data_IF_813015233514
#
_entry.id   IF_813015233514
#
_cell.length_a   1.000
_cell.length_b   1.000
_cell.length_c   1.000
_cell.angle_alpha   90.00
_cell.angle_beta   90.00
_cell.angle_gamma   90.00
#
_symmetry.space_group_name_H-M   'P 1'
#
loop_
_entity.id
_entity.type
_entity.pdbx_description
1 polymer ?
#
# COMPACT_ATOMS: atom_id res chain seq x y z
N UNK A 1 16.30 10.22 6.63
CA UNK A 1 16.49 8.70 6.05
C UNK A 1 15.49 8.22 4.83
N UNK A 2 15.08 8.16 3.55
CA UNK A 2 14.26 7.90 2.70
C UNK A 2 13.47 6.80 3.14
N UNK A 3 12.17 6.79 2.73
CA UNK A 3 11.43 5.49 3.28
C UNK A 3 11.73 4.54 1.95
N UNK A 4 12.22 3.14 2.37
CA UNK A 4 12.19 2.17 1.12
C UNK A 4 11.69 1.08 0.94
N UNK A 5 11.38 0.09 -0.05
CA UNK A 5 10.72 -0.98 0.37
C UNK A 5 11.31 -2.05 -0.08
N UNK A 6 12.24 -2.96 0.15
CA UNK A 6 12.96 -3.46 0.31
C UNK A 6 12.53 -5.17 0.50
N UNK A 7 11.44 -5.27 0.95
CA UNK A 7 10.43 -6.58 1.20
C UNK A 7 9.33 -5.95 0.41
N UNK A 8 9.70 -7.16 -0.64
CA UNK A 8 8.22 -7.22 -1.91
C UNK A 8 6.84 -8.53 -1.27
N UNK A 9 7.33 -8.44 -0.20
CA UNK A 9 6.56 -9.80 0.28
C UNK A 9 4.53 -8.38 0.06
N UNK A 10 3.67 -9.08 0.09
CA UNK A 10 2.54 -8.47 0.13
C UNK A 10 1.40 -9.48 0.73
N UNK A 11 -0.03 -9.15 1.01
CA UNK A 11 -0.41 -9.99 1.49
C UNK A 11 -2.16 -9.48 1.56
N UNK A 12 -3.26 -9.83 0.97
CA UNK A 12 -4.52 -9.17 1.17
C UNK A 12 -4.92 -9.47 2.58
N UNK A 13 -5.57 -8.83 3.69
CA UNK A 13 -5.97 -8.56 4.76
C UNK A 13 -7.18 -8.21 4.18
N UNK A 14 -8.41 -9.35 4.59
CA UNK A 14 -9.66 -9.27 4.60
C UNK A 14 -10.76 -8.06 5.72
N UNK A 15 -9.82 -8.54 7.13
CA UNK A 15 -10.83 -7.34 7.88
C UNK A 15 -10.92 -6.46 7.42
N UNK A 16 -9.10 -5.43 7.00
CA UNK A 16 -9.13 -4.11 6.70
C UNK A 16 -9.69 -3.94 5.34
N UNK A 17 -9.84 -4.70 4.52
CA UNK A 17 -10.25 -4.97 3.06
C UNK A 17 -9.00 -4.59 2.09
N UNK A 18 -7.88 -4.79 2.87
CA UNK A 18 -6.67 -3.69 1.99
C UNK A 18 -5.73 -4.73 2.00
N UNK A 19 -4.78 -4.48 1.37
CA UNK A 19 -3.27 -4.98 0.48
C UNK A 19 -2.42 -4.74 1.93
N UNK A 20 -1.67 -5.42 2.23
CA UNK A 20 -0.50 -5.27 3.00
C UNK A 20 0.78 -5.02 2.35
N UNK A 21 1.17 -4.22 2.96
CA UNK A 21 2.50 -4.47 2.35
C UNK A 21 3.47 -3.26 3.15
N UNK A 22 4.93 -3.43 3.15
CA UNK A 22 5.72 -3.00 4.20
C UNK A 22 6.95 -2.10 3.60
N UNK A 23 7.03 -0.92 4.46
CA UNK A 23 8.64 -0.19 4.22
C UNK A 23 9.45 -0.21 5.41
N UNK A 24 10.56 -0.16 4.62
CA UNK A 24 11.45 0.60 6.34
C UNK A 24 12.65 1.80 5.89
N UNK A 25 12.72 2.36 7.04
CA UNK A 25 13.09 3.47 7.10
C UNK A 25 14.12 3.00 8.18
N UNK A 26 15.97 3.06 8.52
CA UNK A 26 16.92 2.45 8.87
C UNK A 26 16.52 1.46 9.25
N UNK A 27 16.06 1.49 11.04
CA UNK A 27 16.06 -0.28 11.10
C UNK A 27 14.94 -0.29 11.53
N UNK A 28 13.86 0.11 11.51
CA UNK A 28 12.40 0.42 11.77
C UNK A 28 11.84 -0.19 10.28
N UNK A 29 10.68 -0.94 10.27
CA UNK A 29 9.89 -1.68 9.94
C UNK A 29 8.45 -1.31 10.41
N UNK A 30 7.56 -0.33 8.87
CA UNK A 30 6.33 0.05 8.97
C UNK A 30 5.38 -0.85 7.81
N UNK A 31 3.97 -1.06 8.60
CA UNK A 31 2.89 -1.13 7.66
C UNK A 31 2.05 -0.88 7.00
N UNK A 32 1.90 -0.92 5.85
CA UNK A 32 0.99 -0.47 4.61
C UNK A 32 0.29 -1.19 4.78
N UNK A 33 -1.10 -0.14 4.04
CA UNK A 33 -2.80 -0.90 3.91
C UNK A 33 -3.16 0.03 3.05
N UNK A 34 -2.83 -0.81 1.71
CA UNK A 34 -3.57 0.14 0.18
C UNK A 34 -5.11 -0.35 0.47
N UNK A 35 -5.85 0.53 0.33
CA UNK A 35 -7.33 0.40 0.11
C UNK A 35 -7.83 -0.44 -0.75
N UNK A 36 -8.96 -1.39 -1.01
CA UNK A 36 -9.61 -1.63 -2.02
C UNK A 36 -10.03 -0.55 -2.74
N UNK A 37 -10.65 0.73 -2.36
CA UNK A 37 -11.00 1.71 -3.03
C UNK A 37 -10.23 2.55 -3.50
N UNK A 38 -8.07 2.59 -3.21
CA UNK A 38 -7.62 3.31 -3.55
C UNK A 38 -6.89 2.42 -4.52
N UNK A 39 -6.77 0.76 -4.60
CA UNK A 39 -6.55 0.28 -5.81
C UNK A 39 -7.53 0.64 -6.54
N UNK A 40 -9.14 0.24 -6.83
CA UNK A 40 -9.70 0.78 -7.81
C UNK A 40 -9.64 2.43 -8.73
N UNK A 41 -9.50 2.74 -7.37
CA UNK A 41 -9.41 4.38 -7.88
C UNK A 41 -7.96 4.35 -9.61
N UNK A 42 -6.83 3.75 -9.02
CA UNK A 42 -5.67 3.78 -9.96
C UNK A 42 -5.61 2.16 -10.84
N UNK A 43 -6.57 1.63 -10.49
CA UNK A 43 -6.71 0.34 -11.60
C UNK A 43 -8.32 -0.10 -11.67
N UNK A 44 -9.27 0.74 -12.30
CA UNK A 44 -10.74 0.67 -11.98
C UNK A 44 -10.95 -0.59 -12.72
N UNK A 45 -10.78 -1.52 -13.70
CA UNK A 45 -11.18 -2.93 -13.98
C UNK A 45 -10.68 -4.22 -13.70
N UNK A 46 -9.86 -3.63 -12.68
CA UNK A 46 -9.52 -4.63 -11.84
C UNK A 46 -10.61 -5.88 -11.07
N UNK A 47 -10.74 -6.74 -11.26
CA UNK A 47 -11.19 -7.98 -10.70
C UNK A 47 -11.64 -7.88 -9.21
N UNK A 48 -12.83 -7.58 -8.61
CA UNK A 48 -13.25 -7.07 -7.33
C UNK A 48 -12.91 -8.77 -6.35
N UNK A 49 -11.83 -9.15 -6.34
CA UNK A 49 -11.56 -10.61 -5.41
C UNK A 49 -10.30 -10.29 -4.87
N UNK A 50 -9.83 -10.86 -4.16
CA UNK A 50 -8.32 -11.11 -3.67
C UNK A 50 -6.81 -11.25 -4.89
N UNK A 51 -7.84 -11.58 -6.29
CA UNK A 51 -6.45 -11.82 -6.55
C UNK A 51 -6.13 -10.82 -7.95
N UNK A 52 -7.01 -9.87 -8.23
CA UNK A 52 -7.38 -8.68 -8.64
C UNK A 52 -6.78 -8.01 -7.94
N UNK A 53 -7.22 -7.84 -6.81
CA UNK A 53 -6.27 -7.00 -5.53
C UNK A 53 -4.85 -6.76 -5.70
N UNK A 54 -4.31 -7.96 -5.22
CA UNK A 54 -2.56 -8.27 -5.28
C UNK A 54 -2.27 -8.01 -6.57
N UNK A 55 -3.50 -8.58 -7.87
CA UNK A 55 -2.35 -8.14 -9.52
C UNK A 55 -2.39 -6.41 -9.68
N UNK A 56 -3.14 -6.03 -9.39
CA UNK A 56 -3.38 -4.69 -9.39
C UNK A 56 -2.28 -3.79 -8.49
N UNK A 57 -2.45 -4.25 -7.49
CA UNK A 57 -0.98 -3.75 -6.09
C UNK A 57 0.06 -3.94 -7.24
N UNK A 58 0.52 -5.46 -7.45
CA UNK A 58 1.78 -5.82 -8.14
C UNK A 58 2.16 -4.92 -9.36
N UNK A 59 0.77 -4.44 -10.11
CA UNK A 59 0.97 -3.63 -11.57
C UNK A 59 1.48 -2.08 -10.79
N UNK A 60 1.33 -1.83 -10.28
CA UNK A 60 1.29 -0.51 -9.56
C UNK A 60 2.25 0.03 -8.16
N UNK A 61 3.59 -1.04 -8.08
CA UNK A 61 4.05 -0.72 -6.58
C UNK A 61 4.49 0.75 -6.75
N UNK A 62 5.04 1.05 -7.53
CA UNK A 62 5.83 2.31 -7.75
C UNK A 62 4.78 3.36 -7.34
N UNK A 63 3.58 3.38 -8.15
CA UNK A 63 3.01 4.40 -7.79
C UNK A 63 2.25 4.46 -6.25
N UNK A 64 2.22 3.25 -5.62
CA UNK A 64 1.94 2.76 -4.32
C UNK A 64 2.91 3.22 -3.33
N UNK A 65 4.38 2.70 -4.15
CA UNK A 65 5.31 3.49 -2.93
C UNK A 65 5.62 4.78 -2.53
N UNK A 66 5.38 5.83 -4.06
CA UNK A 66 5.25 7.50 -4.05
C UNK A 66 4.75 7.57 -3.19
N UNK A 67 2.81 7.17 -2.96
CA UNK A 67 1.98 7.51 -2.15
C UNK A 67 2.06 7.12 -0.73
N UNK A 68 2.84 6.07 -0.34
CA UNK A 68 3.10 5.27 1.02
C UNK A 68 4.39 6.48 1.66
N UNK A 69 5.41 6.68 1.05
CA UNK A 69 6.31 7.80 1.20
C UNK A 69 5.58 8.99 2.27
N UNK A 70 4.30 9.13 1.17
CA UNK A 70 4.05 10.97 1.36
C UNK A 70 3.21 10.73 2.33
N UNK A 71 2.46 9.31 2.67
CA UNK A 71 1.73 8.98 3.94
C UNK A 71 2.50 9.26 4.91
N UNK A 72 3.91 8.25 4.93
CA UNK A 72 4.90 7.82 5.98
C UNK A 72 5.03 9.52 6.34
N UNK A 73 5.34 10.72 5.60
CA UNK A 73 6.47 11.71 5.42
C UNK A 73 4.84 12.99 6.70
N UNK A 74 3.81 12.66 7.09
CA UNK A 74 2.66 13.13 7.31
C UNK A 74 2.67 13.06 8.52
N UNK A 75 3.50 11.88 9.40
CA UNK A 75 3.49 12.13 11.11
C UNK A 75 3.25 10.16 11.06
N UNK A 76 4.15 10.18 12.63
CA UNK A 76 4.39 9.01 12.94
C UNK A 76 3.08 8.25 13.27
N UNK A 77 3.07 6.49 12.88
CA UNK A 77 2.05 5.76 13.55
C UNK A 77 2.78 4.43 13.33
N UNK A 78 1.60 3.57 14.14
CA UNK A 78 2.09 2.37 14.54
C UNK A 78 1.61 1.77 12.71
N UNK A 79 0.44 2.59 12.18
CA UNK A 79 0.59 1.89 10.86
C UNK A 79 0.04 2.61 9.57
N UNK A 80 -0.48 2.23 8.37
CA UNK A 80 -0.56 3.46 7.33
C UNK A 80 -1.61 3.43 6.37
N UNK A 81 -2.52 4.22 6.74
CA UNK A 81 -3.55 3.73 5.76
C UNK A 81 -3.74 4.23 4.44
N UNK A 82 -3.42 3.90 3.59
CA UNK A 82 -3.49 4.18 1.77
C UNK A 82 -5.07 4.85 1.50
N UNK A 83 -5.55 5.45 1.25
CA UNK A 83 -7.12 5.51 0.72
C UNK A 83 -6.85 6.29 -0.30
N UNK A 84 -8.14 6.23 -1.30
CA UNK A 84 -8.68 6.92 -2.71
C UNK A 84 -7.89 7.98 -2.67
N UNK A 85 -8.20 9.14 -1.81
CA UNK A 85 -7.70 10.32 -1.46
C UNK A 85 -6.19 10.55 -1.68
N UNK A 86 -5.65 9.81 -1.42
CA UNK A 86 -3.71 9.19 -1.58
C UNK A 86 -3.21 9.27 -3.21
N UNK A 87 -4.51 9.15 -4.01
CA UNK A 87 -4.27 8.93 -5.31
C UNK A 87 -4.43 9.67 -6.77
#
# INVERSE_FOLDING_TARGET
>A
MPLNFPNQSRSYDTTRRAVRFWGHESSMEWSFYVTEDALRRIRPDMAADESGYLSAFDANRELIYVAAAKVHARGRRGSYDLLAADF
#
